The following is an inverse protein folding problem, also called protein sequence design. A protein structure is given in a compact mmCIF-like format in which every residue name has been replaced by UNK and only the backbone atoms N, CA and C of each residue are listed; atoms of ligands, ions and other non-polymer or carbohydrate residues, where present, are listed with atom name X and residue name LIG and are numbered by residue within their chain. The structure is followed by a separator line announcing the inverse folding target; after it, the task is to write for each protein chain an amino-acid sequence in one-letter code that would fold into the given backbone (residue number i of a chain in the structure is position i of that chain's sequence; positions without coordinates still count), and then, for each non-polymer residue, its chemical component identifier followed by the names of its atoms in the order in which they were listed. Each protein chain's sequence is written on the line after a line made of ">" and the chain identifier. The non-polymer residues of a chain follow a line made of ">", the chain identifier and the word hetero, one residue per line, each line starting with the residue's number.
data_IF_455578325534
#
_entry.id   IF_455578325534
#
_cell.length_a   1.000
_cell.length_b   1.000
_cell.length_c   1.000
_cell.angle_alpha   90.00
_cell.angle_beta   90.00
_cell.angle_gamma   90.00
#
_symmetry.space_group_name_H-M   'P 1'
#
loop_
_entity.id
_entity.type
_entity.pdbx_description
1 polymer ?
#
# COMPACT_ATOMS: atom_id res chain seq x y z
N UNK A 1 -47.61 -33.53 -4.10
CA UNK A 1 -46.43 -32.46 -3.34
C UNK A 1 -46.18 -32.04 -4.50
N UNK A 2 -47.24 -30.98 -4.87
CA UNK A 2 -46.75 -30.33 -6.18
C UNK A 2 -45.85 -28.98 -6.32
N UNK A 3 -44.63 -29.99 -6.87
CA UNK A 3 -43.76 -28.76 -6.85
C UNK A 3 -43.68 -27.56 -7.89
N UNK A 4 -44.48 -26.35 -7.71
CA UNK A 4 -44.50 -25.88 -8.63
C UNK A 4 -43.41 -24.93 -9.11
N UNK A 5 -42.98 -25.50 -10.26
CA UNK A 5 -41.83 -24.87 -10.97
C UNK A 5 -41.02 -23.18 -10.46
N UNK A 6 -40.50 -22.91 -10.41
CA UNK A 6 -39.90 -21.27 -10.10
C UNK A 6 -40.87 -20.56 -11.47
N UNK A 7 -41.24 -19.47 -11.07
CA UNK A 7 -42.08 -18.60 -11.69
C UNK A 7 -40.73 -18.15 -12.83
N UNK A 8 -40.77 -18.44 -14.14
CA UNK A 8 -39.45 -17.91 -15.37
C UNK A 8 -39.22 -16.75 -15.18
N UNK A 9 -40.70 -15.85 -15.17
CA UNK A 9 -40.61 -14.24 -15.09
C UNK A 9 -40.15 -13.58 -13.96
N UNK A 10 -40.32 -14.40 -12.60
CA UNK A 10 -39.26 -13.94 -11.62
C UNK A 10 -38.01 -14.40 -11.04
N UNK A 11 -37.83 -15.10 -12.11
CA UNK A 11 -35.79 -15.55 -12.45
C UNK A 11 -35.53 -14.83 -13.19
N UNK A 12 -36.08 -14.26 -14.51
CA UNK A 12 -35.34 -13.50 -15.32
C UNK A 12 -35.71 -11.78 -14.86
N UNK A 13 -36.32 -11.93 -13.63
CA UNK A 13 -36.45 -10.13 -13.18
C UNK A 13 -35.42 -10.08 -12.21
N UNK A 14 -35.27 -11.40 -11.59
CA UNK A 14 -34.32 -10.97 -10.04
C UNK A 14 -32.46 -10.83 -11.07
N UNK A 15 -32.88 -11.59 -12.47
CA UNK A 15 -31.12 -11.73 -12.95
C UNK A 15 -31.45 -9.92 -13.92
N UNK A 16 -32.12 -9.98 -14.15
CA UNK A 16 -32.04 -8.76 -14.82
C UNK A 16 -31.39 -6.93 -13.75
N UNK A 17 -32.01 -8.02 -12.33
CA UNK A 17 -31.34 -6.93 -11.37
C UNK A 17 -30.18 -6.93 -10.94
N UNK A 18 -29.45 -8.26 -11.16
CA UNK A 18 -28.48 -8.74 -10.94
C UNK A 18 -27.79 -7.48 -11.59
N UNK A 19 -27.83 -7.90 -13.16
CA UNK A 19 -26.80 -7.26 -13.99
C UNK A 19 -26.85 -5.83 -13.66
N UNK A 20 -28.41 -5.17 -13.63
CA UNK A 20 -27.63 -3.42 -13.17
C UNK A 20 -27.55 -3.18 -12.12
N UNK A 21 -27.37 -4.12 -10.85
CA UNK A 21 -26.83 -3.93 -10.03
C UNK A 21 -25.00 -3.98 -10.61
N UNK A 22 -24.27 -4.61 -10.81
CA UNK A 22 -23.11 -5.34 -11.31
C UNK A 22 -22.62 -3.58 -12.00
N UNK A 23 -23.35 -3.33 -12.95
CA UNK A 23 -23.52 -2.17 -13.64
C UNK A 23 -23.58 -1.13 -12.81
N UNK A 24 -24.13 -1.12 -11.98
CA UNK A 24 -23.97 0.30 -11.31
C UNK A 24 -22.44 0.16 -9.80
N UNK A 25 -22.38 -0.92 -10.03
CA UNK A 25 -21.15 -1.16 -9.32
C UNK A 25 -19.90 -0.95 -9.77
N UNK A 26 -19.69 -1.09 -11.11
CA UNK A 26 -18.70 -0.42 -12.11
C UNK A 26 -18.75 0.48 -12.54
N UNK A 27 -19.65 1.51 -12.63
CA UNK A 27 -19.97 2.62 -12.82
C UNK A 27 -19.15 3.44 -11.83
N UNK A 28 -19.45 3.59 -10.56
CA UNK A 28 -19.50 3.75 -9.05
C UNK A 28 -17.76 3.63 -8.78
N UNK A 29 -17.43 2.39 -9.19
CA UNK A 29 -16.12 2.18 -9.01
C UNK A 29 -14.68 3.03 -10.05
N UNK A 30 -15.43 3.27 -11.28
CA UNK A 30 -14.77 4.52 -12.17
C UNK A 30 -14.90 5.31 -11.85
N UNK A 31 -16.14 5.77 -11.16
CA UNK A 31 -16.07 7.35 -11.17
C UNK A 31 -16.13 7.28 -9.74
N UNK A 32 -15.68 6.76 -8.65
CA UNK A 32 -15.30 7.32 -7.60
C UNK A 32 -13.33 6.87 -7.37
N UNK A 33 -12.96 6.78 -8.86
CA UNK A 33 -11.26 6.64 -8.88
C UNK A 33 -10.25 7.19 -9.77
N UNK A 34 -9.80 8.24 -9.62
CA UNK A 34 -9.11 9.29 -10.32
C UNK A 34 -8.27 8.25 -11.08
N UNK A 35 -7.91 9.35 -12.27
CA UNK A 35 -7.35 8.65 -13.31
C UNK A 35 -6.53 7.91 -13.36
N UNK A 36 -5.61 8.76 -12.63
CA UNK A 36 -3.96 8.38 -12.17
C UNK A 36 -3.93 7.39 -11.04
N UNK A 37 -5.36 6.87 -10.56
CA UNK A 37 -5.54 5.79 -9.53
C UNK A 37 -6.39 4.57 -10.54
N UNK A 38 -6.60 4.86 -12.01
CA UNK A 38 -7.28 3.63 -12.55
C UNK A 38 -6.41 2.61 -12.81
N UNK A 39 -6.01 1.67 -11.94
CA UNK A 39 -5.36 0.49 -11.96
C UNK A 39 -6.33 -0.72 -12.14
N UNK A 40 -6.83 -1.58 -12.89
CA UNK A 40 -7.49 -2.50 -13.07
C UNK A 40 -7.71 -3.37 -11.63
N UNK A 41 -6.95 -3.26 -11.02
CA UNK A 41 -6.99 -4.17 -9.54
C UNK A 41 -7.57 -3.00 -8.50
N UNK A 42 -7.25 -2.09 -8.80
CA UNK A 42 -8.40 -1.18 -7.65
C UNK A 42 -9.64 -1.20 -8.19
N UNK A 43 -10.13 -0.93 -9.56
CA UNK A 43 -11.19 -1.43 -9.44
C UNK A 43 -12.29 -2.68 -9.35
N UNK A 44 -11.64 -3.81 -9.53
CA UNK A 44 -12.02 -4.74 -9.49
C UNK A 44 -11.88 -4.93 -8.09
N UNK A 45 -11.21 -4.80 -7.24
CA UNK A 45 -11.10 -4.80 -5.66
C UNK A 45 -12.21 -4.11 -5.30
N UNK A 46 -12.70 -3.01 -5.80
CA UNK A 46 -13.57 -2.25 -5.08
C UNK A 46 -14.92 -2.74 -5.72
N UNK A 47 -15.03 -3.57 -6.80
CA UNK A 47 -16.10 -4.07 -7.55
C UNK A 47 -16.74 -5.54 -6.71
N UNK A 48 -15.31 -6.10 -6.09
CA UNK A 48 -15.39 -7.74 -5.55
C UNK A 48 -15.83 -7.39 -3.92
N UNK A 49 -15.52 -6.28 -2.97
CA UNK A 49 -15.87 -6.17 -2.00
C UNK A 49 -16.97 -5.68 -1.86
N UNK A 50 -17.89 -4.50 -2.96
CA UNK A 50 -19.07 -4.30 -3.01
C UNK A 50 -20.36 -5.31 -3.48
N UNK A 51 -19.53 -6.26 -4.49
CA UNK A 51 -20.54 -7.33 -5.08
C UNK A 51 -20.35 -8.27 -3.93
N UNK A 52 -19.34 -8.79 -2.88
CA UNK A 52 -19.34 -9.70 -1.96
C UNK A 52 -20.24 -9.90 -0.63
N UNK A 53 -20.65 -8.22 -0.56
CA UNK A 53 -21.42 -7.83 0.68
C UNK A 53 -22.87 -8.26 -0.32
N UNK A 54 -23.41 -8.10 -1.51
CA UNK A 54 -24.80 -8.02 -1.89
C UNK A 54 -24.81 -9.75 -2.44
N UNK A 55 -24.28 -10.36 -2.26
CA UNK A 55 -24.02 -11.87 -2.33
C UNK A 55 -24.11 -12.31 -0.57
N UNK A 56 -23.91 -11.62 -0.01
CA UNK A 56 -23.76 -11.98 1.05
C UNK A 56 -25.41 -12.11 1.99
N UNK A 57 -25.67 -11.06 1.68
CA UNK A 57 -27.40 -10.32 2.41
C UNK A 57 -28.46 -11.13 1.44
N UNK A 58 -28.08 -11.16 0.23
CA UNK A 58 -29.45 -11.84 -1.23
C UNK A 58 -30.14 -10.56 -1.49
N UNK A 59 -29.93 -9.05 -0.61
CA UNK A 59 -31.13 -8.67 -0.96
C UNK A 59 -30.92 -7.46 -2.07
N UNK A 60 -31.95 -6.70 -2.46
CA UNK A 60 -31.77 -5.45 -3.19
C UNK A 60 -30.81 -4.34 -2.41
N UNK A 61 -30.36 -3.26 -2.83
CA UNK A 61 -30.09 -2.24 -2.43
C UNK A 61 -31.18 -1.45 -2.03
N UNK A 62 -32.55 -1.24 -2.09
CA UNK A 62 -33.50 -0.49 -1.51
C UNK A 62 -33.71 -1.05 -0.08
N UNK A 63 -33.62 -2.75 -0.33
CA UNK A 63 -34.16 -3.72 1.02
C UNK A 63 -32.97 -3.79 2.23
N UNK A 64 -31.90 -3.23 1.87
CA UNK A 64 -30.66 -3.49 2.81
C UNK A 64 -31.02 -2.29 3.89
N UNK A 65 -30.61 -3.07 5.34
CA UNK A 65 -31.20 -2.36 6.84
C UNK A 65 -29.90 -2.24 6.82
N UNK A 66 -29.47 -1.35 7.79
CA UNK A 66 -28.30 -0.81 9.06
C UNK A 66 -27.81 -2.54 9.57
N UNK A 67 -28.69 -3.52 9.78
CA UNK A 67 -28.37 -4.46 10.97
C UNK A 67 -27.47 -5.93 9.76
N UNK A 68 -28.11 -5.56 8.88
CA UNK A 68 -27.45 -6.56 7.15
C UNK A 68 -25.91 -6.13 6.93
N UNK A 69 -25.61 -4.98 7.42
CA UNK A 69 -24.19 -4.59 7.47
C UNK A 69 -23.39 -4.79 8.77
N UNK A 70 -24.40 -4.49 9.70
CA UNK A 70 -23.23 -4.69 10.69
C UNK A 70 -23.24 -6.62 10.84
N UNK A 71 -24.08 -7.59 10.26
CA UNK A 71 -23.88 -8.88 10.15
C UNK A 71 -23.15 -9.38 8.94
N UNK A 72 -22.69 -8.13 8.30
CA UNK A 72 -21.68 -8.99 6.99
C UNK A 72 -20.23 -8.45 7.75
N UNK A 73 -20.29 -7.86 8.18
CA UNK A 73 -19.01 -6.97 8.65
C UNK A 73 -18.64 -8.55 9.94
N UNK A 74 -19.15 -8.71 10.54
CA UNK A 74 -19.40 -9.57 12.04
C UNK A 74 -18.60 -10.90 11.34
N UNK A 75 -19.26 -11.37 10.52
CA UNK A 75 -19.07 -12.23 9.71
C UNK A 75 -17.49 -12.61 8.79
N UNK A 76 -17.06 -11.36 8.47
CA UNK A 76 -15.33 -11.02 7.94
C UNK A 76 -14.57 -11.29 9.35
N UNK A 77 -14.70 -10.87 10.65
CA UNK A 77 -13.98 -10.90 11.57
C UNK A 77 -14.29 -12.10 11.88
N UNK A 78 -15.12 -12.82 12.16
CA UNK A 78 -15.04 -14.39 11.86
C UNK A 78 -14.32 -15.00 11.29
N UNK A 79 -14.51 -14.77 10.25
CA UNK A 79 -13.23 -15.22 8.83
C UNK A 79 -11.80 -14.71 9.32
N UNK A 80 -11.65 -14.02 10.07
CA UNK A 80 -10.39 -13.64 10.43
C UNK A 80 -9.93 -12.28 9.69
N UNK A 81 -10.86 -11.69 9.24
CA UNK A 81 -10.16 -10.19 8.94
C UNK A 81 -10.27 -8.80 9.74
N UNK A 82 -9.40 -8.38 9.72
CA UNK A 82 -8.89 -7.09 10.83
C UNK A 82 -9.82 -5.77 10.40
N UNK A 83 -10.46 -5.47 11.78
CA UNK A 83 -11.36 -4.76 11.92
C UNK A 83 -11.23 -3.46 11.71
N UNK A 84 -9.68 -3.08 11.03
CA UNK A 84 -9.23 -1.95 10.15
C UNK A 84 -9.83 -2.24 8.42
N UNK A 85 -9.77 -3.67 8.02
CA UNK A 85 -10.15 -4.32 6.97
C UNK A 85 -11.64 -4.04 6.60
N UNK A 86 -12.56 -4.72 7.79
CA UNK A 86 -13.79 -4.68 7.65
C UNK A 86 -14.10 -3.21 7.90
N UNK A 87 -13.77 -1.96 8.76
CA UNK A 87 -13.85 -0.67 8.73
C UNK A 87 -13.63 0.04 7.12
N UNK A 88 -12.85 -0.49 6.56
CA UNK A 88 -12.64 0.07 4.69
C UNK A 88 -13.83 -0.77 4.10
N UNK A 89 -13.73 -1.84 4.73
CA UNK A 89 -15.00 -2.39 3.40
C UNK A 89 -16.56 -1.80 3.97
N UNK A 90 -16.42 -1.01 4.95
CA UNK A 90 -17.87 -0.64 5.54
C UNK A 90 -17.87 0.60 4.54
N UNK A 91 -16.58 1.40 4.78
CA UNK A 91 -16.60 2.93 3.54
C UNK A 91 -16.75 2.48 2.47
N UNK A 92 -16.05 1.63 1.72
CA UNK A 92 -16.49 1.74 0.25
C UNK A 92 -17.92 1.50 0.09
N UNK A 93 -18.45 0.10 1.05
CA UNK A 93 -20.10 0.48 0.40
C UNK A 93 -20.73 1.44 0.96
N UNK A 94 -20.70 2.33 2.12
CA UNK A 94 -21.21 2.89 2.34
C UNK A 94 -21.01 4.66 0.97
N UNK A 95 -19.36 4.63 0.21
CA UNK A 95 -19.47 5.33 -1.09
C UNK A 95 -20.13 4.86 -2.07
N UNK A 96 -20.63 3.60 -2.39
CA UNK A 96 -21.26 3.06 -3.29
C UNK A 96 -22.94 3.44 -3.10
N UNK A 97 -23.62 3.03 -1.69
CA UNK A 97 -24.76 3.87 -1.31
C UNK A 97 -24.81 5.36 -1.72
N UNK A 98 -23.80 6.34 -1.29
CA UNK A 98 -23.87 7.58 -1.38
C UNK A 98 -23.78 8.04 -2.93
N UNK A 99 -22.75 7.23 -4.06
CA UNK A 99 -23.03 7.43 -5.49
C UNK A 99 -24.23 7.06 -6.06
N UNK A 100 -24.76 5.99 -5.62
CA UNK A 100 -26.21 5.56 -5.82
C UNK A 100 -27.25 6.11 -6.15
N UNK A 101 -27.30 6.54 -4.78
CA UNK A 101 -28.31 7.70 -4.28
C UNK A 101 -28.38 9.01 -5.06
N UNK A 102 -27.26 9.37 -5.73
CA UNK A 102 -27.42 10.59 -6.67
C UNK A 102 -27.28 10.21 -8.15
N UNK A 103 -26.55 8.84 -8.62
CA UNK A 103 -26.09 9.11 -9.98
C UNK A 103 -26.77 7.46 -10.79
N UNK A 104 -27.65 6.81 -9.86
CA UNK A 104 -27.70 5.48 -10.71
C UNK A 104 -29.32 5.52 -10.78
N UNK A 105 -29.88 4.71 -11.82
CA UNK A 105 -31.36 4.09 -11.68
C UNK A 105 -31.71 3.54 -10.41
N UNK A 106 -30.46 2.73 -10.34
CA UNK A 106 -30.85 1.81 -8.74
C UNK A 106 -30.69 2.56 -7.26
N UNK A 107 -30.33 3.54 -7.44
CA UNK A 107 -30.56 4.57 -6.27
C UNK A 107 -31.74 5.04 -6.33
N UNK A 108 -32.18 5.41 -6.96
CA UNK A 108 -34.07 5.82 -6.83
C UNK A 108 -34.50 5.39 -5.64
N UNK A 109 -34.85 4.20 -5.67
CA UNK A 109 -35.73 3.44 -4.32
C UNK A 109 -35.03 3.42 -3.15
N UNK A 110 -33.57 4.00 -2.84
CA UNK A 110 -32.96 3.87 -1.60
C UNK A 110 -33.24 5.05 -1.18
N UNK A 111 -33.99 4.98 0.23
CA UNK A 111 -34.07 5.97 0.80
C UNK A 111 -32.83 6.65 1.78
N UNK A 112 -31.84 5.84 2.59
CA UNK A 112 -31.07 6.04 3.25
C UNK A 112 -29.78 4.93 2.98
N UNK A 113 -28.91 5.31 2.91
CA UNK A 113 -27.03 5.15 3.60
C UNK A 113 -27.01 4.21 4.41
N UNK A 114 -27.68 2.66 4.25
CA UNK A 114 -27.78 1.47 5.29
C UNK A 114 -26.05 1.74 6.37
N UNK A 115 -24.76 1.62 5.14
CA UNK A 115 -23.48 0.94 5.65
C UNK A 115 -23.07 2.68 6.19
N UNK A 116 -23.14 3.69 6.02
CA UNK A 116 -23.00 4.73 6.79
C UNK A 116 -23.78 4.95 8.37
N UNK A 117 -24.89 4.79 8.22
CA UNK A 117 -25.40 4.32 9.98
C UNK A 117 -24.51 3.14 10.47
N UNK A 118 -24.31 1.71 10.27
CA UNK A 118 -24.05 0.72 10.61
C UNK A 118 -22.79 1.19 10.72
N UNK A 119 -21.83 1.76 10.05
CA UNK A 119 -20.40 1.81 10.05
C UNK A 119 -20.03 1.87 11.36
N UNK A 120 -18.40 1.02 11.82
CA UNK A 120 -17.82 1.46 12.92
C UNK A 120 -17.26 1.76 13.30
N UNK A 121 -17.05 2.51 14.65
CA UNK A 121 -15.96 3.75 14.81
C UNK A 121 -14.36 3.39 13.97
N UNK A 122 -13.81 3.99 13.47
CA UNK A 122 -12.62 4.20 12.51
C UNK A 122 -11.63 3.17 13.70
N UNK A 123 -10.80 2.29 13.44
CA UNK A 123 -10.32 1.85 14.65
C UNK A 123 -8.65 2.85 14.69
N UNK A 124 -8.31 2.79 15.77
CA UNK A 124 -7.20 3.68 16.12
C UNK A 124 -5.84 3.81 15.27
N UNK A 125 -5.14 4.39 14.37
CA UNK A 125 -4.57 4.41 13.74
C UNK A 125 -3.38 3.68 14.50
N UNK A 126 -2.44 2.43 13.45
CA UNK A 126 -1.08 2.16 14.37
C UNK A 126 -0.86 1.59 15.05
N UNK A 127 -2.02 0.76 15.27
CA UNK A 127 -2.21 -0.46 16.53
C UNK A 127 -0.98 -1.61 15.73
N UNK A 128 -1.18 -1.68 14.77
CA UNK A 128 -0.84 -3.39 14.20
C UNK A 128 0.64 -3.31 14.20
N UNK A 129 1.31 -4.28 14.30
CA UNK A 129 2.82 -4.74 14.46
C UNK A 129 3.98 -4.35 12.65
N UNK A 130 2.23 -4.41 11.72
CA UNK A 130 2.85 -3.87 10.83
C UNK A 130 3.44 -2.82 10.65
N UNK A 131 3.29 -1.55 11.37
CA UNK A 131 3.56 0.12 11.46
C UNK A 131 4.93 0.06 11.99
N UNK A 132 5.33 -1.05 12.99
CA UNK A 132 6.97 -0.52 13.59
C UNK A 132 7.86 -0.50 12.45
N UNK A 133 8.99 -0.09 12.72
CA UNK A 133 9.64 0.71 11.97
C UNK A 133 10.95 -0.99 12.52
N UNK A 134 11.59 -0.80 11.52
CA UNK A 134 13.17 -2.15 11.64
C UNK A 134 14.05 -1.27 13.07
N UNK A 135 14.34 -2.22 14.08
CA UNK A 135 15.61 -1.84 14.92
C UNK A 135 16.81 -1.58 13.83
N UNK A 136 18.11 -0.94 14.45
CA UNK A 136 18.89 -0.55 13.77
C UNK A 136 19.65 -2.35 13.54
N UNK A 137 19.82 -3.64 14.28
CA UNK A 137 19.99 -4.75 14.29
C UNK A 137 19.64 -5.40 13.22
N UNK A 138 17.97 -4.93 13.28
CA UNK A 138 17.04 -5.50 12.00
C UNK A 138 17.39 -5.13 10.33
N UNK A 139 17.84 -4.10 10.59
CA UNK A 139 18.20 -3.02 9.33
C UNK A 139 19.54 -3.90 8.80
N UNK A 140 20.30 -3.99 9.68
CA UNK A 140 21.99 -4.47 9.44
C UNK A 140 21.94 -5.90 9.39
N UNK A 141 20.95 -6.99 10.09
CA UNK A 141 20.51 -8.27 9.02
C UNK A 141 20.17 -8.47 7.90
N UNK A 142 19.15 -7.37 7.81
CA UNK A 142 18.49 -8.03 6.44
C UNK A 142 19.65 -7.72 5.25
N UNK A 143 20.22 -6.48 5.55
CA UNK A 143 20.96 -5.42 4.61
C UNK A 143 22.34 -6.77 4.65
N UNK A 144 22.77 -7.73 5.33
CA UNK A 144 23.76 -8.40 5.33
C UNK A 144 23.35 -9.45 4.47
N UNK A 145 22.14 -10.04 4.85
CA UNK A 145 21.32 -11.33 4.28
C UNK A 145 21.21 -11.00 2.30
N UNK A 146 20.78 -9.99 2.30
CA UNK A 146 20.42 -9.92 0.72
C UNK A 146 21.72 -9.15 0.18
N UNK A 147 22.63 -8.20 0.74
CA UNK A 147 24.13 -8.25 0.25
C UNK A 147 24.77 -9.79 -0.02
N UNK A 148 25.15 -10.82 0.86
CA UNK A 148 25.68 -12.22 0.38
C UNK A 148 25.07 -12.53 -0.22
N UNK A 149 23.65 -12.84 -0.90
CA UNK A 149 23.03 -12.94 -2.21
C UNK A 149 23.65 -11.56 -3.24
N UNK A 150 23.85 -10.91 -3.27
CA UNK A 150 24.54 -9.64 -4.59
C UNK A 150 25.79 -10.29 -4.83
N UNK A 151 26.60 -10.61 -3.60
CA UNK A 151 28.20 -10.68 -3.66
C UNK A 151 28.27 -12.38 -4.47
N UNK A 152 27.44 -13.33 -4.10
CA UNK A 152 27.28 -14.70 -4.74
C UNK A 152 27.05 -14.12 -6.30
N UNK A 153 27.40 -12.96 -6.82
CA UNK A 153 26.77 -13.03 -8.06
C UNK A 153 25.88 -13.05 -8.87
N UNK A 154 24.56 -13.60 -8.34
CA UNK A 154 23.68 -13.51 -8.35
C UNK A 154 22.53 -12.37 -9.09
N UNK A 155 22.04 -12.01 -10.09
CA UNK A 155 21.67 -11.01 -11.02
C UNK A 155 20.74 -10.26 -10.19
N UNK A 156 19.85 -11.49 -9.32
CA UNK A 156 18.46 -10.99 -8.83
C UNK A 156 19.30 -10.75 -7.26
N UNK A 157 19.94 -11.71 -6.97
CA UNK A 157 20.66 -10.95 -5.06
C UNK A 157 21.12 -9.07 -5.68
N UNK A 158 21.85 -8.95 -6.80
CA UNK A 158 21.99 -7.27 -7.06
C UNK A 158 21.11 -6.83 -6.92
N UNK A 159 19.82 -6.97 -8.10
CA UNK A 159 18.75 -6.12 -8.20
C UNK A 159 18.48 -6.02 -6.65
N UNK A 160 17.88 -6.83 -5.83
CA UNK A 160 17.29 -6.80 -4.50
C UNK A 160 17.84 -6.19 -3.77
N UNK A 161 19.35 -6.29 -3.93
CA UNK A 161 19.88 -5.30 -2.83
C UNK A 161 20.18 -3.82 -3.19
N UNK A 162 20.13 -3.89 -4.47
CA UNK A 162 19.98 -2.15 -4.62
C UNK A 162 19.09 -1.71 -4.52
N UNK A 163 17.79 -2.34 -4.90
CA UNK A 163 16.58 -2.27 -4.42
C UNK A 163 16.24 -1.54 -3.01
N UNK A 164 16.82 -2.81 -2.10
CA UNK A 164 16.48 -2.46 -0.70
C UNK A 164 17.12 -1.28 -0.48
N UNK A 165 18.49 -1.28 -0.47
CA UNK A 165 19.20 0.09 -0.18
C UNK A 165 18.59 1.44 -0.94
N UNK A 166 17.68 1.46 -2.01
CA UNK A 166 17.17 2.89 -2.48
C UNK A 166 15.90 2.93 -1.56
N UNK A 167 14.97 2.23 -1.20
CA UNK A 167 14.02 2.01 0.10
C UNK A 167 14.51 2.53 0.94
N UNK A 168 15.70 2.01 1.51
CA UNK A 168 15.97 2.47 3.31
C UNK A 168 16.66 3.64 3.22
N UNK A 169 17.41 4.70 2.09
CA UNK A 169 17.99 5.41 2.08
C UNK A 169 16.89 6.63 1.37
N UNK A 170 15.65 6.58 0.77
CA UNK A 170 14.78 7.27 0.36
C UNK A 170 13.87 7.49 0.67
N UNK A 171 12.59 6.44 1.63
CA UNK A 171 11.57 5.99 2.04
C UNK A 171 10.71 6.24 1.19
N UNK A 172 10.98 5.99 0.03
CA UNK A 172 10.07 5.69 -1.21
C UNK A 172 8.88 4.41 -0.99
N UNK A 173 7.32 4.87 -2.11
CA UNK A 173 6.41 4.32 -1.98
C UNK A 173 6.67 3.13 -2.78
N UNK A 174 6.51 1.61 -1.92
CA UNK A 174 6.28 1.34 -3.31
C UNK A 174 6.52 0.91 -4.60
N UNK A 175 5.77 1.59 -5.10
CA UNK A 175 5.23 1.61 -6.47
C UNK A 175 5.87 2.45 -6.86
N UNK A 176 6.42 3.80 -5.89
CA UNK A 176 7.30 4.83 -6.65
C UNK A 176 8.59 4.20 -6.85
N UNK A 177 9.28 3.63 -6.00
CA UNK A 177 10.39 2.77 -6.25
C UNK A 177 10.53 1.75 -7.44
N UNK A 178 9.33 0.84 -7.16
CA UNK A 178 9.59 -0.37 -8.20
C UNK A 178 9.00 0.14 -9.88
N UNK A 179 8.51 1.09 -10.04
CA UNK A 179 7.89 1.65 -11.26
C UNK A 179 8.95 2.72 -11.75
N UNK A 180 9.86 3.03 -11.40
CA UNK A 180 11.34 3.51 -11.78
C UNK A 180 11.76 2.97 -13.21
N UNK A 181 12.17 4.12 -14.22
CA UNK A 181 12.97 3.54 -15.38
C UNK A 181 14.02 4.07 -15.84
N UNK A 182 14.56 3.97 -16.71
CA UNK A 182 16.06 4.24 -16.93
C UNK A 182 16.07 5.78 -17.27
N UNK A 183 14.94 6.32 -17.73
CA UNK A 183 15.03 7.91 -17.99
C UNK A 183 14.45 8.65 -16.70
N UNK A 184 14.29 8.11 -15.50
CA UNK A 184 14.19 8.50 -14.37
C UNK A 184 15.17 8.90 -13.85
N UNK A 185 16.27 8.25 -13.62
CA UNK A 185 17.55 7.61 -13.06
C UNK A 185 18.99 9.17 -14.04
N UNK A 186 19.13 10.04 -13.40
CA UNK A 186 20.46 10.83 -13.44
C UNK A 186 21.35 10.38 -12.57
N UNK A 187 22.69 9.97 -13.08
CA UNK A 187 23.88 9.82 -12.51
C UNK A 187 24.56 10.68 -12.70
N UNK A 188 25.32 11.41 -11.63
CA UNK A 188 26.25 12.75 -11.62
C UNK A 188 27.19 12.06 -10.09
N UNK A 189 27.58 13.34 -9.62
CA UNK A 189 28.36 13.41 -8.85
C UNK A 189 27.17 12.69 -7.53
N UNK A 190 26.25 13.21 -7.36
CA UNK A 190 25.14 12.33 -6.89
C UNK A 190 24.24 11.73 -7.64
N UNK A 191 23.52 10.56 -6.74
CA UNK A 191 22.26 10.15 -7.76
C UNK A 191 20.64 10.60 -7.18
N UNK A 192 20.57 11.13 -8.29
CA UNK A 192 19.23 11.64 -8.74
C UNK A 192 18.00 11.35 -9.59
N UNK A 193 16.74 11.01 -8.35
CA UNK A 193 16.07 10.18 -8.94
C UNK A 193 14.67 11.00 -9.09
N UNK A 194 13.95 10.70 -10.14
CA UNK A 194 12.32 11.30 -10.60
C UNK A 194 10.96 10.41 -10.57
N UNK A 195 10.67 10.50 -10.14
CA UNK A 195 9.25 9.18 -9.77
C UNK A 195 8.00 9.87 -9.83
N UNK A 196 7.14 10.03 -10.23
CA UNK A 196 5.24 9.88 -9.92
C UNK A 196 5.38 9.83 -8.61
N UNK A 197 4.87 10.39 -7.71
CA UNK A 197 4.02 10.48 -6.87
C UNK A 197 3.04 9.96 -6.76
N UNK A 198 2.27 9.73 -5.50
CA UNK A 198 0.85 9.62 -4.83
C UNK A 198 0.02 10.52 -5.27
N UNK A 199 -0.99 10.40 -5.96
CA UNK A 199 -1.93 11.78 -6.88
C UNK A 199 -1.12 12.16 -8.28
N UNK A 200 0.12 11.76 -8.70
CA UNK A 200 0.32 12.27 -10.12
C UNK A 200 1.40 12.92 -10.66
N UNK A 201 1.70 13.51 -9.21
CA UNK A 201 2.36 15.05 -9.33
C UNK A 201 3.99 14.05 -9.32
N UNK A 202 5.03 14.55 -10.52
CA UNK A 202 6.51 14.17 -10.89
C UNK A 202 7.13 14.65 -9.63
N UNK A 203 7.91 14.32 -9.08
CA UNK A 203 8.89 14.70 -7.79
C UNK A 203 10.61 14.35 -8.44
N UNK A 204 10.88 14.86 -7.80
CA UNK A 204 12.93 14.25 -7.81
C UNK A 204 13.09 14.38 -6.23
N UNK A 205 14.16 13.37 -6.41
CA UNK A 205 15.28 12.86 -5.38
C UNK A 205 16.35 12.66 -4.97
N UNK A 206 17.15 13.53 -4.24
CA UNK A 206 18.86 13.24 -4.13
C UNK A 206 18.90 12.05 -3.55
N UNK A 207 20.18 11.47 -3.98
CA UNK A 207 20.62 10.28 -3.13
C UNK A 207 22.02 10.37 -2.95
N UNK A 208 23.00 10.66 -2.02
CA UNK A 208 24.29 11.11 -1.62
C UNK A 208 24.88 10.26 -1.39
N UNK A 209 24.19 9.06 -1.01
CA UNK A 209 24.94 7.81 -0.44
C UNK A 209 25.26 6.86 -1.85
N UNK A 210 26.40 7.17 -1.62
CA UNK A 210 27.74 6.70 -2.97
C UNK A 210 27.06 4.61 -2.94
N UNK A 211 27.04 4.04 -1.32
CA UNK A 211 26.61 2.64 -1.86
C UNK A 211 25.58 2.69 -2.61
N UNK A 212 24.33 3.31 -2.62
CA UNK A 212 23.14 3.16 -3.39
C UNK A 212 23.50 3.14 -4.76
N UNK A 213 24.30 4.16 -5.13
CA UNK A 213 24.93 4.21 -6.63
C UNK A 213 25.65 3.35 -7.48
N UNK A 214 26.36 2.79 -6.44
CA UNK A 214 27.50 2.21 -6.93
C UNK A 214 26.78 0.36 -7.04
N UNK A 215 25.36 0.08 -5.80
CA UNK A 215 25.12 -0.83 -6.16
C UNK A 215 23.75 -1.20 -7.15
N UNK A 216 23.36 0.40 -7.54
CA UNK A 216 22.52 0.38 -8.79
C UNK A 216 23.26 -0.09 -9.75
N UNK A 217 24.50 0.33 -9.92
CA UNK A 217 25.36 -0.09 -11.27
C UNK A 217 25.68 -1.12 -11.49
N UNK A 218 26.27 -1.69 -10.48
CA UNK A 218 26.43 -2.89 -10.17
C UNK A 218 25.56 -4.04 -10.51
N UNK A 219 24.23 -3.66 -9.95
CA UNK A 219 23.10 -4.34 -10.66
C UNK A 219 22.70 -4.63 -12.03
N UNK A 220 22.66 -2.84 -12.99
CA UNK A 220 23.00 -2.78 -14.04
C UNK A 220 23.60 -3.32 -14.98
N UNK A 221 25.15 -3.47 -14.90
CA UNK A 221 26.13 -4.07 -15.11
C UNK A 221 26.00 -5.47 -15.33
N UNK A 222 25.95 -6.09 -14.43
CA UNK A 222 25.09 -7.39 -13.95
C UNK A 222 24.25 -8.09 -14.98
N UNK A 223 23.11 -7.14 -15.23
CA UNK A 223 21.92 -7.60 -15.45
C UNK A 223 22.75 -7.47 -17.39
N UNK A 224 23.34 -6.46 -17.93
CA UNK A 224 23.74 -6.21 -19.02
C UNK A 224 22.81 -4.94 -19.55
N UNK A 225 22.33 -3.79 -18.62
CA UNK A 225 21.18 -3.26 -18.88
C UNK A 225 21.96 -1.80 -18.78
N UNK A 226 22.75 -1.18 -18.64
CA UNK A 226 23.46 0.05 -18.59
C UNK A 226 23.03 0.86 -19.37
N UNK A 227 23.01 0.49 -20.64
CA UNK A 227 22.01 1.00 -21.87
C UNK A 227 20.44 1.27 -21.63
N UNK A 228 20.02 0.92 -20.67
CA UNK A 228 18.47 1.11 -20.20
C UNK A 228 18.17 2.60 -19.77
N UNK A 229 19.68 2.67 -19.53
CA UNK A 229 19.12 4.19 -18.17
C UNK A 229 19.37 5.30 -19.75
N UNK A 230 18.97 6.23 -19.15
CA UNK A 230 17.64 7.81 -20.20
C UNK A 230 16.92 6.72 -21.49
N UNK A 231 16.22 5.82 -21.05
CA UNK A 231 15.56 5.20 -21.74
C UNK A 231 14.14 5.02 -21.40
N UNK A 232 12.66 4.53 -21.86
CA UNK A 232 11.63 4.47 -20.79
C UNK A 232 11.34 2.76 -20.77
N UNK A 233 12.61 2.44 -20.77
CA UNK A 233 12.23 0.83 -20.29
C UNK A 233 12.62 0.78 -18.68
N UNK A 234 11.80 -0.19 -18.38
CA UNK A 234 11.46 -0.45 -17.03
C UNK A 234 13.56 -0.52 -15.96
N UNK A 235 13.35 0.47 -14.70
CA UNK A 235 14.93 0.38 -14.22
C UNK A 235 15.17 -1.01 -13.63
N UNK A 236 14.31 -2.03 -13.08
CA UNK A 236 14.20 -2.77 -12.40
C UNK A 236 13.20 -4.32 -13.15
N UNK A 237 14.68 -5.19 -13.49
CA UNK A 237 13.53 -6.09 -14.07
C UNK A 237 13.16 -7.95 -13.76
N UNK A 238 12.83 -8.39 -14.21
CA UNK A 238 12.40 -9.62 -13.76
C UNK A 238 13.96 -10.38 -14.37
N UNK A 239 13.99 -11.72 -13.77
CA UNK A 239 15.44 -12.46 -13.79
C UNK A 239 15.11 -13.73 -13.80
N UNK A 240 13.88 -14.40 -13.26
CA UNK A 240 13.15 -15.43 -13.51
C UNK A 240 13.08 -16.20 -14.98
N UNK A 241 13.29 -17.82 -15.05
CA UNK A 241 13.14 -18.45 -16.45
C UNK A 241 11.68 -17.80 -16.46
N UNK A 242 10.39 -18.05 -16.15
CA UNK A 242 9.09 -17.22 -16.62
C UNK A 242 8.80 -15.88 -17.13
N UNK A 243 9.91 -15.13 -17.05
CA UNK A 243 9.85 -14.02 -17.57
C UNK A 243 10.59 -13.39 -19.24
N UNK A 244 10.18 -12.41 -19.61
CA UNK A 244 10.37 -12.09 -20.49
C UNK A 244 11.79 -11.16 -20.87
N UNK A 245 13.11 -11.77 -21.64
CA UNK A 245 13.98 -10.21 -21.33
C UNK A 245 13.64 -9.03 -21.33
N UNK A 246 13.81 -8.36 -19.99
CA UNK A 246 13.66 -6.76 -20.01
C UNK A 246 11.87 -6.81 -19.67
N UNK A 247 11.11 -7.78 -18.69
CA UNK A 247 9.85 -7.64 -18.47
C UNK A 247 10.44 -6.98 -17.12
N UNK A 248 9.59 -6.16 -16.70
CA UNK A 248 9.45 -5.28 -15.35
C UNK A 248 9.51 -6.38 -14.27
N UNK A 249 10.23 -6.03 -13.29
CA UNK A 249 9.87 -6.96 -12.02
C UNK A 249 8.83 -5.87 -11.58
N UNK A 250 7.94 -7.46 -10.80
CA UNK A 250 6.40 -6.84 -10.06
C UNK A 250 6.83 -6.71 -8.60
N UNK A 251 6.25 -5.91 -8.02
CA UNK A 251 6.29 -5.52 -6.52
C UNK A 251 5.84 -6.79 -5.86
N UNK A 252 5.20 -7.65 -5.88
CA UNK A 252 4.73 -8.91 -5.68
C UNK A 252 6.30 -9.80 -5.55
N UNK A 253 6.83 -10.15 -6.68
CA UNK A 253 8.20 -10.67 -6.51
C UNK A 253 8.79 -10.26 -6.20
N UNK A 254 9.44 -8.91 -5.65
CA UNK A 254 10.11 -8.45 -5.17
C UNK A 254 9.81 -8.49 -3.51
N UNK A 255 8.82 -8.44 -3.01
CA UNK A 255 8.19 -8.44 -1.68
C UNK A 255 8.40 -9.57 -1.07
N UNK A 256 8.42 -10.99 -2.32
CA UNK A 256 8.26 -12.59 -1.97
C UNK A 256 9.66 -12.92 -1.59
N UNK A 257 10.94 -12.22 -2.06
CA UNK A 257 12.16 -12.43 -2.14
C UNK A 257 12.20 -11.61 -1.20
N UNK A 258 12.15 -10.44 -0.55
CA UNK A 258 12.49 -9.71 0.92
C UNK A 258 12.00 -10.65 2.00
N UNK A 259 10.91 -11.02 1.56
CA UNK A 259 10.62 -11.71 2.93
C UNK A 259 11.17 -13.18 3.35
N UNK A 260 11.83 -13.69 2.26
CA UNK A 260 12.65 -15.02 2.15
C UNK A 260 13.76 -14.20 3.02
N UNK A 261 14.15 -13.52 2.24
CA UNK A 261 15.85 -12.39 3.46
C UNK A 261 15.19 -12.55 4.76
N UNK A 262 14.43 -11.58 4.84
CA UNK A 262 14.11 -11.22 6.14
C UNK A 262 13.90 -12.39 7.54
N UNK A 263 12.95 -13.61 6.38
CA UNK A 263 13.27 -14.45 7.59
C UNK A 263 14.52 -15.44 7.93
N UNK A 264 15.51 -15.64 6.71
CA UNK A 264 16.81 -16.09 6.71
C UNK A 264 17.50 -14.98 7.66
N UNK A 265 17.40 -13.71 8.05
CA UNK A 265 18.02 -13.24 8.89
C UNK A 265 17.80 -13.06 9.96
N UNK A 266 15.94 -13.95 10.32
CA UNK A 266 15.72 -14.11 11.68
C UNK A 266 14.79 -12.51 12.17
N UNK A 267 14.48 -11.52 11.33
CA UNK A 267 13.73 -10.36 10.70
C UNK A 267 11.98 -11.06 10.83
N UNK A 268 11.25 -10.94 11.85
CA UNK A 268 9.99 -11.56 12.04
C UNK A 268 9.16 -10.10 11.95
N UNK A 269 8.03 -10.71 11.03
CA UNK A 269 6.88 -10.36 10.77
C UNK A 269 6.94 -8.80 9.61
N UNK A 270 8.41 -9.02 8.96
CA UNK A 270 8.74 -8.51 7.72
C UNK A 270 7.84 -7.77 6.79
N UNK A 271 7.49 -6.62 6.46
CA UNK A 271 6.35 -5.92 5.62
C UNK A 271 7.41 -4.70 4.79
N UNK A 272 7.51 -4.90 3.20
CA UNK A 272 8.00 -3.86 3.09
C UNK A 272 7.95 -2.17 3.12
N UNK A 273 6.41 -2.04 3.42
CA UNK A 273 6.38 -0.81 4.26
C UNK A 273 6.99 -0.35 5.33
N UNK A 274 7.27 -1.66 6.41
CA UNK A 274 8.53 -0.96 7.33
C UNK A 274 10.17 -0.47 7.01
N UNK A 275 10.36 -0.45 5.27
CA UNK A 275 11.58 -0.09 5.22
C UNK A 275 11.14 1.57 5.35
N UNK A 276 9.93 2.15 4.95
CA UNK A 276 9.65 3.29 4.96
C UNK A 276 9.42 3.97 6.62
N UNK A 277 8.93 3.11 7.36
CA UNK A 277 9.02 3.25 8.70
C UNK A 277 9.98 3.94 9.15
N UNK A 278 11.15 2.76 8.75
CA UNK A 278 12.38 2.75 9.43
C UNK A 278 12.99 4.06 9.11
N UNK A 279 12.91 4.86 7.57
CA UNK A 279 13.33 6.02 6.81
C UNK A 279 12.80 6.96 8.05
N UNK A 280 11.54 6.91 8.34
CA UNK A 280 10.73 7.95 9.08
C UNK A 280 11.75 8.25 10.01
N UNK A 281 11.82 7.16 11.01
CA UNK A 281 12.04 7.14 12.52
C UNK A 281 13.16 7.48 12.19
N UNK A 282 14.83 7.12 11.39
CA UNK A 282 15.90 7.82 11.25
C UNK A 282 15.98 9.03 10.83
N UNK A 283 15.28 9.79 10.01
CA UNK A 283 15.08 11.40 9.61
C UNK A 283 14.71 12.19 10.72
N UNK A 284 13.91 11.33 11.70
CA UNK A 284 13.05 12.60 13.23
C UNK A 284 13.80 11.88 14.28
N UNK A 285 14.61 11.23 14.31
CA UNK A 285 15.61 11.02 15.24
C UNK A 285 17.06 11.85 15.05
N UNK A 286 17.36 12.01 14.10
CA UNK A 286 18.54 13.02 13.02
C UNK A 286 17.95 14.47 13.58
N UNK A 287 16.56 14.84 12.51
CA UNK A 287 16.31 16.06 12.42
C UNK A 287 15.86 16.40 14.02
N UNK A 288 15.25 15.78 14.59
CA UNK A 288 14.44 16.30 15.62
C UNK A 288 12.96 17.12 15.66
N UNK A 289 12.78 17.17 14.29
CA UNK A 289 11.63 17.89 13.62
C UNK A 289 10.73 17.25 12.41
N UNK A 290 9.14 17.14 13.19
CA UNK A 290 8.42 16.86 12.60
C UNK A 290 8.03 16.69 10.84
N UNK A 291 8.69 18.30 10.80
CA UNK A 291 8.36 19.02 9.46
C UNK A 291 9.63 18.48 8.39
N UNK A 292 10.61 18.26 9.07
CA UNK A 292 11.79 17.80 8.58
C UNK A 292 11.29 16.59 7.83
N UNK A 293 11.00 15.62 8.62
CA UNK A 293 10.60 14.31 8.58
C UNK A 293 9.13 14.24 7.80
N UNK A 294 8.06 15.16 7.11
CA UNK A 294 7.08 15.13 6.78
C UNK A 294 7.49 15.50 5.21
N UNK A 295 8.60 16.42 5.39
CA UNK A 295 9.25 16.66 3.72
C UNK A 295 9.98 15.62 3.19
N UNK A 296 10.86 14.88 4.28
CA UNK A 296 11.74 14.03 3.74
C UNK A 296 10.66 12.35 3.30
N UNK A 297 9.23 12.33 3.58
CA UNK A 297 8.32 11.60 3.21
C UNK A 297 7.49 12.05 2.04
N UNK A 298 7.66 13.07 2.13
CA UNK A 298 6.48 13.79 0.50
C UNK A 298 4.89 13.57 1.30
N UNK A 299 4.42 14.17 2.50
CA UNK A 299 3.74 13.85 3.04
C UNK A 299 3.11 14.52 2.87
N UNK A 300 1.45 14.71 2.05
CA UNK A 300 0.23 16.26 1.89
C UNK A 300 0.21 16.88 3.45
N UNK A 301 -0.39 15.00 3.96
CA UNK A 301 -0.86 15.33 5.55
C UNK A 301 -0.36 14.85 6.48
N UNK A 302 -0.24 15.91 7.74
CA UNK A 302 0.67 15.99 9.00
C UNK A 302 0.15 14.79 9.77
N UNK A 303 -1.51 14.15 9.58
CA UNK A 303 -1.82 13.86 10.49
C UNK A 303 -1.12 12.25 10.58
N UNK A 304 -0.58 12.00 8.93
CA UNK A 304 0.13 10.67 8.97
C UNK A 304 1.42 10.38 9.44
N UNK A 305 2.08 11.77 9.45
CA UNK A 305 3.52 12.06 10.08
C UNK A 305 3.84 12.21 11.90
N UNK A 306 2.45 12.79 12.36
CA UNK A 306 2.47 13.46 13.41
C UNK A 306 2.17 12.18 14.19
N UNK A 307 2.03 10.56 13.94
CA UNK A 307 1.98 9.38 14.36
C UNK A 307 3.62 8.81 14.86
N UNK A 308 4.43 9.09 13.54
CA UNK A 308 5.79 8.73 14.33
C UNK A 308 6.35 9.43 15.17
N UNK A 309 6.52 10.49 14.81
CA UNK A 309 6.86 11.38 15.66
C UNK A 309 6.66 11.05 16.69
N UNK A 310 5.34 11.33 17.86
CA UNK A 310 4.49 10.68 18.74
C UNK A 310 5.31 9.15 19.34
N UNK A 311 5.84 8.63 18.23
CA UNK A 311 6.24 7.29 19.01
C UNK A 311 7.66 6.98 19.45
N UNK A 312 8.20 7.99 18.40
CA UNK A 312 9.63 8.45 18.89
C UNK A 312 9.84 9.42 19.86
N UNK A 313 9.05 10.18 20.71
CA UNK A 313 8.93 11.44 21.68
C UNK A 313 8.69 10.18 22.83
N UNK A 314 8.08 9.53 22.67
CA UNK A 314 7.87 8.57 23.74
C UNK A 314 8.75 7.84 24.20
N UNK A 315 9.67 7.13 23.46
CA UNK A 315 11.25 6.56 23.60
C UNK A 315 12.01 7.24 24.06
N UNK A 316 12.37 8.42 23.58
CA UNK A 316 13.30 9.74 24.24
C UNK A 316 12.87 10.26 25.70
N UNK A 317 13.43 10.32 26.37
CA UNK A 317 13.45 11.06 27.27
C UNK A 317 14.18 11.96 27.06
N UNK A 318 14.03 13.39 26.41
CA UNK A 318 14.15 14.50 26.37
C UNK A 318 14.69 15.72 26.98
N UNK A 319 13.37 14.95 28.83
CA UNK A 319 13.43 16.03 30.08
C UNK A 319 13.70 16.17 30.72
N UNK A 320 13.87 14.59 31.53
CA UNK A 320 13.85 14.41 32.81
C UNK A 320 15.47 14.86 33.41
N UNK A 321 16.34 14.88 32.69
CA UNK A 321 17.60 15.86 32.91
C UNK A 321 17.09 17.39 33.22
N UNK A 322 16.11 17.65 32.51
CA UNK A 322 15.79 19.32 32.81
C UNK A 322 15.08 19.35 34.00
N UNK A 323 14.40 18.47 34.27
CA UNK A 323 12.54 18.58 34.58
C UNK A 323 13.69 18.15 36.27
N UNK A 324 14.99 17.46 36.43
CA UNK A 324 15.65 16.43 37.50
C UNK A 324 16.53 17.64 38.33
N UNK A 325 16.50 18.77 37.29
CA UNK A 325 17.67 20.02 37.73
C UNK A 325 16.27 20.87 38.76
N UNK A 326 15.22 20.59 38.54
CA UNK A 326 14.21 21.65 39.28
C UNK A 326 13.65 20.37 40.50
N UNK A 327 14.40 19.45 40.81
CA UNK A 327 13.69 19.02 41.98
C UNK A 327 14.33 19.45 43.27
N UNK A 328 15.80 20.45 43.47
CA UNK A 328 16.07 20.60 44.38
C UNK A 328 17.46 19.56 44.84
N UNK A 329 18.47 19.84 45.09
CA UNK A 329 19.23 18.70 45.97
C UNK A 329 19.08 18.92 47.24
#
# INVERSE_FOLDING_TARGET
>A
MDERAPDTALVQAHADLQVALRGAVSLWASATTSESERRSDLLRDKQRIVLSFFRHTSKLPSDVEPSDVQGWLKGLEEKGISAATAYQHACLLSSFYSWAMRDSEVGRHIRRNPARLARPKAPKPYQTESVKALSDDEVAALVSAVRRRAQAGEVVGKRDYALLLLYLATGLRRQEAINLRGKDVHLGETLVLEYRAKGGDYRSREVREAQVKEALLDYLTAAGRTHALKTDAPLWTRHDRAGKPGEALSSHCFVKNLKKYAREAGVEGFHLHRTRHTFARIVSEVSGDITATQNALDHQNRSTTRVYVQRIAVKRDLYSNEVSKRWGD
#
